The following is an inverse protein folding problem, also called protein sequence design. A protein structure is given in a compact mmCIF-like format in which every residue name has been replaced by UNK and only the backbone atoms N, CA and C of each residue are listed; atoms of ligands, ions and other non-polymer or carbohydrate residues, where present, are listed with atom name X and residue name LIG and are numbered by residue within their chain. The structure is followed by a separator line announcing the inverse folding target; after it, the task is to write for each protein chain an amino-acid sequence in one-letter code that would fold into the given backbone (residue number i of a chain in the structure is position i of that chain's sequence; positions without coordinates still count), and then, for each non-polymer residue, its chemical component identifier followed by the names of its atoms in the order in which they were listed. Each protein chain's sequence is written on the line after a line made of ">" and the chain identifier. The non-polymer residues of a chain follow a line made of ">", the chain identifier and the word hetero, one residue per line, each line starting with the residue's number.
data_IF_619701121288
#
_entry.id   IF_619701121288
#
_cell.length_a   1.000
_cell.length_b   1.000
_cell.length_c   1.000
_cell.angle_alpha   90.00
_cell.angle_beta   90.00
_cell.angle_gamma   90.00
#
_symmetry.space_group_name_H-M   'P 1'
#
loop_
_entity.id
_entity.type
_entity.pdbx_description
1 polymer ?
#
# COMPACT_ATOMS: atom_id res chain seq x y z
N UNK A 1 7.99 -29.90 15.64
CA UNK A 1 7.83 -28.49 16.12
C UNK A 1 8.88 -27.63 16.83
N UNK A 2 10.03 -28.02 16.70
CA UNK A 2 11.26 -26.35 16.99
C UNK A 2 11.11 -26.02 15.37
N UNK A 3 11.40 -26.76 14.30
CA UNK A 3 11.65 -26.10 12.63
C UNK A 3 10.44 -25.01 12.80
N UNK A 4 9.17 -25.75 12.90
CA UNK A 4 7.87 -24.88 12.48
C UNK A 4 7.79 -23.25 13.15
N UNK A 5 8.14 -23.26 14.69
CA UNK A 5 8.55 -22.20 15.44
C UNK A 5 9.49 -20.81 14.96
N UNK A 6 10.79 -21.65 14.67
CA UNK A 6 12.01 -20.78 14.02
C UNK A 6 11.65 -20.75 12.83
N UNK A 7 10.80 -21.32 12.19
CA UNK A 7 10.32 -20.59 10.63
C UNK A 7 9.35 -19.53 11.14
N UNK A 8 8.38 -19.80 11.64
CA UNK A 8 7.16 -18.74 12.05
C UNK A 8 7.81 -17.35 13.22
N UNK A 9 9.06 -17.77 13.93
CA UNK A 9 9.90 -16.11 14.29
C UNK A 9 10.30 -15.59 13.42
N UNK A 10 11.04 -16.30 12.30
CA UNK A 10 11.89 -15.88 11.16
C UNK A 10 10.85 -15.06 10.16
N UNK A 11 9.58 -15.54 9.50
CA UNK A 11 8.10 -14.94 9.21
C UNK A 11 7.89 -13.37 9.99
N UNK A 12 7.99 -13.82 11.52
CA UNK A 12 6.86 -12.26 12.16
C UNK A 12 8.53 -11.16 12.37
N UNK A 13 9.82 -11.77 12.10
CA UNK A 13 10.71 -10.47 12.16
C UNK A 13 10.72 -10.02 11.13
N UNK A 14 10.91 -10.58 9.70
CA UNK A 14 10.85 -9.97 8.32
C UNK A 14 9.38 -9.21 8.32
N UNK A 15 7.91 -9.76 8.64
CA UNK A 15 7.27 -8.93 8.59
C UNK A 15 7.32 -7.49 9.33
N UNK A 16 7.57 -7.73 10.79
CA UNK A 16 7.47 -6.63 11.36
C UNK A 16 8.52 -5.22 10.96
N UNK A 17 9.84 -5.94 10.48
CA UNK A 17 11.22 -4.84 9.71
C UNK A 17 10.53 -4.48 8.79
N UNK A 18 9.39 -4.64 7.91
CA UNK A 18 8.78 -4.50 6.44
C UNK A 18 7.40 -3.51 6.77
N UNK A 19 6.91 -3.92 8.14
CA UNK A 19 6.17 -3.07 8.40
C UNK A 19 6.37 -1.86 9.55
N UNK A 20 7.47 -1.57 9.93
CA UNK A 20 8.16 -0.79 10.02
C UNK A 20 8.66 0.27 9.38
N UNK A 21 8.93 -0.23 8.02
CA UNK A 21 9.54 0.84 7.32
C UNK A 21 8.33 1.07 6.55
N UNK A 22 7.46 0.35 6.35
CA UNK A 22 6.20 1.19 5.51
C UNK A 22 5.13 1.95 6.22
N UNK A 23 5.26 1.36 7.14
CA UNK A 23 4.52 2.45 8.38
C UNK A 23 5.01 4.24 8.69
N UNK A 24 6.43 4.04 8.83
CA UNK A 24 7.48 5.44 8.57
C UNK A 24 7.36 6.10 7.25
N UNK A 25 7.39 4.95 6.40
CA UNK A 25 7.39 5.50 4.56
C UNK A 25 5.80 6.23 4.54
N UNK A 26 4.84 5.34 4.88
CA UNK A 26 3.60 6.29 4.42
C UNK A 26 3.15 7.21 5.67
N UNK A 27 3.83 7.42 6.76
CA UNK A 27 3.76 8.36 7.58
C UNK A 27 4.68 10.02 7.26
N UNK A 28 5.88 9.46 6.55
CA UNK A 28 6.77 10.81 6.03
C UNK A 28 6.20 10.99 4.63
N UNK A 29 5.85 10.16 3.82
CA UNK A 29 5.64 10.67 2.13
C UNK A 29 4.40 11.80 2.13
N UNK A 30 3.10 11.95 2.71
CA UNK A 30 2.63 13.48 2.53
C UNK A 30 3.11 14.36 2.90
N UNK A 31 4.18 14.01 3.86
CA UNK A 31 4.76 15.34 4.61
C UNK A 31 5.84 15.92 3.47
N UNK A 32 6.31 15.20 2.93
CA UNK A 32 7.26 15.69 1.90
C UNK A 32 6.38 16.20 0.78
N UNK A 33 5.27 15.86 0.83
CA UNK A 33 4.44 16.28 -0.98
C UNK A 33 3.42 17.27 -0.12
N UNK A 34 3.87 18.05 1.30
CA UNK A 34 2.76 19.11 1.50
C UNK A 34 3.70 20.24 1.05
N UNK A 35 3.38 20.42 -0.11
CA UNK A 35 3.60 22.03 -0.83
C UNK A 35 3.41 21.92 -2.13
N UNK A 36 2.55 20.84 -2.54
CA UNK A 36 2.52 21.00 -4.13
C UNK A 36 0.93 20.66 -4.44
N UNK A 37 -0.12 20.71 -3.82
CA UNK A 37 -1.17 21.05 -4.09
C UNK A 37 -2.70 20.22 -2.88
N UNK A 38 -3.65 21.30 -3.17
CA UNK A 38 -5.01 20.90 -2.61
C UNK A 38 -5.15 20.08 -0.81
N UNK A 39 -4.93 21.20 -0.14
CA UNK A 39 -5.51 21.23 1.26
C UNK A 39 -6.99 20.85 1.41
N UNK A 40 -8.00 20.61 0.62
CA UNK A 40 -9.15 20.35 0.72
C UNK A 40 -9.24 18.54 0.80
N UNK A 41 -8.53 18.04 -0.03
CA UNK A 41 -8.20 16.63 -0.90
C UNK A 41 -7.69 15.94 0.06
N UNK A 42 -7.31 14.56 0.42
CA UNK A 42 -6.82 13.77 1.25
C UNK A 42 -6.08 12.76 0.01
N UNK A 43 -5.17 13.59 -0.34
CA UNK A 43 -4.20 13.46 -1.51
C UNK A 43 -2.99 12.71 -0.63
N UNK A 44 -2.49 12.84 0.15
CA UNK A 44 -1.85 12.18 0.80
C UNK A 44 -2.14 10.32 1.14
N UNK A 45 -3.06 10.25 1.65
CA UNK A 45 -3.34 9.20 1.94
C UNK A 45 -3.63 8.76 0.33
N UNK A 46 -4.39 8.92 -0.73
CA UNK A 46 -4.76 8.62 -2.39
C UNK A 46 -3.60 8.08 -2.73
N UNK A 47 -2.51 9.50 -2.43
CA UNK A 47 -1.05 8.92 -3.09
C UNK A 47 -0.30 7.64 -2.25
N UNK A 48 -0.21 7.46 -0.84
CA UNK A 48 0.53 6.18 -0.24
C UNK A 48 -0.43 5.36 -0.88
N UNK A 49 -1.42 4.65 -1.20
CA UNK A 49 -2.40 3.43 -1.39
C UNK A 49 -2.17 3.69 -2.53
N UNK A 50 -2.35 4.18 -3.59
CA UNK A 50 -1.95 3.94 -4.98
C UNK A 50 -0.47 3.39 -5.05
N UNK A 51 0.70 3.76 -4.85
CA UNK A 51 1.97 3.40 -4.76
C UNK A 51 1.85 2.51 -4.23
N UNK A 52 1.16 1.72 -2.83
CA UNK A 52 0.95 1.15 -2.49
C UNK A 52 0.91 -0.32 -3.30
N UNK A 53 -0.79 0.49 -4.37
CA UNK A 53 -1.09 -1.17 -5.44
C UNK A 53 0.06 -1.06 -6.09
N UNK A 54 0.38 -0.32 -6.99
CA UNK A 54 1.60 -0.49 -7.58
C UNK A 54 2.45 -1.39 -7.63
N UNK A 55 3.10 -0.88 -6.64
CA UNK A 55 4.01 -1.88 -6.00
C UNK A 55 4.01 -3.47 -5.46
N UNK A 56 2.56 -3.90 -4.83
CA UNK A 56 2.13 -4.99 -4.79
C UNK A 56 1.86 -5.94 -6.08
N UNK A 57 1.24 -4.77 -7.07
CA UNK A 57 1.05 -5.18 -8.40
C UNK A 57 2.82 -5.79 -9.14
N UNK A 58 3.18 -4.87 -9.24
CA UNK A 58 5.37 -5.45 -9.35
C UNK A 58 5.44 -6.68 -8.55
N UNK A 59 5.25 -6.69 -7.27
CA UNK A 59 5.57 -7.90 -6.48
C UNK A 59 5.50 -8.90 -7.07
N UNK A 60 3.34 -9.22 -7.25
CA UNK A 60 3.38 -10.11 -7.36
C UNK A 60 3.20 -10.74 -8.99
N UNK A 61 3.76 -9.99 -9.81
CA UNK A 61 3.84 -9.85 -11.15
C UNK A 61 5.32 -10.27 -11.45
N UNK A 62 6.58 -10.21 -10.69
CA UNK A 62 7.45 -10.65 -10.55
C UNK A 62 7.13 -12.49 -10.17
N UNK A 63 6.58 -12.33 -9.08
CA UNK A 63 6.41 -13.76 -8.67
C UNK A 63 5.76 -14.64 -9.10
N UNK A 64 4.47 -14.14 -10.15
CA UNK A 64 4.09 -15.05 -11.58
C UNK A 64 4.95 -14.84 -12.53
N UNK A 65 5.71 -14.34 -12.39
CA UNK A 65 6.86 -15.13 -13.43
C UNK A 65 7.95 -16.36 -13.28
N UNK A 66 7.48 -17.16 -11.92
CA UNK A 66 8.48 -17.70 -12.03
C UNK A 66 10.08 -17.52 -11.14
N UNK A 67 10.17 -16.01 -10.64
CA UNK A 67 11.43 -15.73 -10.34
C UNK A 67 12.23 -16.59 -8.89
N UNK A 68 11.46 -17.33 -8.94
CA UNK A 68 12.25 -18.46 -7.53
C UNK A 68 11.77 -17.19 -6.32
N UNK A 69 11.31 -16.05 -6.33
CA UNK A 69 11.63 -15.28 -4.67
C UNK A 69 10.91 -16.35 -3.69
N UNK A 70 11.96 -15.52 -2.49
CA UNK A 70 11.53 -16.56 -1.83
C UNK A 70 10.78 -15.86 -0.76
N UNK A 71 10.03 -16.70 -0.15
CA UNK A 71 8.76 -16.79 1.10
C UNK A 71 9.32 -15.32 1.97
N UNK A 72 10.61 -15.60 2.45
CA UNK A 72 10.80 -14.62 3.27
C UNK A 72 10.68 -12.83 2.55
N UNK A 73 11.13 -12.79 1.33
CA UNK A 73 11.33 -11.37 0.66
C UNK A 73 9.65 -11.12 -0.09
N UNK A 74 8.79 -12.43 -0.02
CA UNK A 74 7.23 -12.37 -0.31
C UNK A 74 6.58 -11.12 0.99
N UNK A 75 6.64 -12.09 2.08
CA UNK A 75 6.67 -11.88 3.19
C UNK A 75 7.07 -10.45 3.99
N UNK A 76 8.29 -9.79 4.00
CA UNK A 76 8.58 -8.58 3.66
C UNK A 76 8.29 -7.56 2.92
N UNK A 77 8.28 -7.71 1.86
CA UNK A 77 7.82 -7.11 0.49
C UNK A 77 5.93 -6.66 0.87
N UNK A 78 5.68 -7.57 0.92
CA UNK A 78 4.43 -7.60 -0.01
C UNK A 78 3.05 -7.25 1.73
N UNK A 79 3.51 -8.30 2.60
CA UNK A 79 2.81 -8.18 3.74
C UNK A 79 3.23 -7.36 5.12
N UNK A 80 4.36 -7.33 5.32
CA UNK A 80 5.23 -6.16 5.61
C UNK A 80 5.21 -4.82 5.17
N UNK A 81 5.94 -4.67 4.26
CA UNK A 81 6.12 -3.09 3.67
C UNK A 81 4.93 -2.58 3.02
N UNK A 82 4.20 -3.31 2.18
CA UNK A 82 2.79 -2.79 1.47
C UNK A 82 1.85 -2.92 2.52
N UNK A 83 1.79 -3.84 3.59
CA UNK A 83 0.75 -4.04 4.50
C UNK A 83 0.82 -2.97 5.47
N UNK A 84 1.80 -2.17 5.62
CA UNK A 84 2.79 -0.96 6.94
C UNK A 84 2.33 0.05 6.06
N UNK A 85 2.61 0.36 4.72
CA UNK A 85 2.74 1.72 3.66
C UNK A 85 0.82 1.84 3.77
N UNK A 86 0.32 1.14 3.11
CA UNK A 86 -0.96 1.00 3.04
C UNK A 86 -2.02 1.28 3.77
N UNK A 87 -3.16 2.26 3.78
CA UNK A 87 -3.77 1.78 4.94
C UNK A 87 -5.52 2.49 4.90
N UNK A 88 -6.60 0.88 4.71
CA UNK A 88 -7.61 1.45 4.50
C UNK A 88 -8.44 1.98 5.87
N UNK A 89 -7.91 1.88 7.05
CA UNK A 89 -8.96 2.63 8.04
C UNK A 89 -8.85 4.55 8.03
N UNK A 90 -7.24 4.69 7.72
CA UNK A 90 -7.21 6.28 7.13
C UNK A 90 -8.22 6.85 6.27
N UNK A 91 -7.93 5.78 5.20
CA UNK A 91 -9.26 5.96 4.08
C UNK A 91 -10.56 6.29 4.14
N UNK A 92 -10.68 5.07 5.16
CA UNK A 92 -12.48 5.31 5.52
C UNK A 92 -12.58 6.65 6.23
N UNK A 93 -12.03 6.97 7.54
CA UNK A 93 -11.91 8.02 8.75
C UNK A 93 -12.23 9.47 7.70
N UNK A 94 -11.52 9.64 6.48
CA UNK A 94 -11.56 10.13 5.62
C UNK A 94 -12.54 10.59 5.00
N UNK A 95 -13.10 9.19 4.46
CA UNK A 95 -13.95 9.67 3.75
C UNK A 95 -15.35 9.96 4.15
N UNK A 96 -15.61 8.96 5.86
CA UNK A 96 -16.49 9.63 6.80
C UNK A 96 -16.15 11.30 7.32
N UNK A 97 -15.20 12.11 7.13
CA UNK A 97 -15.10 13.36 7.33
C UNK A 97 -15.73 14.03 6.32
N UNK A 98 -15.26 13.33 5.12
CA UNK A 98 -16.08 14.42 3.72
C UNK A 98 -17.48 14.39 3.99
N UNK A 99 -17.84 13.53 4.42
CA UNK A 99 -19.53 13.28 4.35
C UNK A 99 -20.09 13.81 5.60
N UNK A 100 -19.80 13.84 6.93
CA UNK A 100 -19.53 14.98 7.62
C UNK A 100 -19.91 16.18 7.14
N UNK A 101 -18.81 17.06 6.77
CA UNK A 101 -18.60 18.16 6.54
C UNK A 101 -19.66 18.71 5.13
N UNK A 102 -20.71 17.43 4.72
CA UNK A 102 -21.50 17.97 3.43
C UNK A 102 -20.78 17.83 2.13
N UNK A 103 -19.38 17.38 2.14
CA UNK A 103 -18.88 17.34 1.08
C UNK A 103 -19.39 15.75 0.15
N UNK A 104 -20.29 15.96 -0.43
CA UNK A 104 -21.22 14.48 -0.99
C UNK A 104 -19.93 13.82 -2.16
N UNK A 105 -19.62 15.11 -3.13
CA UNK A 105 -18.79 14.87 -4.49
C UNK A 105 -17.45 14.32 -4.04
N UNK A 106 -17.05 15.23 -3.06
CA UNK A 106 -15.63 14.93 -3.20
C UNK A 106 -15.78 13.68 -2.17
N UNK A 107 -16.37 13.14 -1.59
CA UNK A 107 -16.65 11.61 -1.10
C UNK A 107 -16.50 10.85 -1.71
N UNK A 108 -17.93 10.72 -2.92
CA UNK A 108 -17.37 9.78 -3.59
C UNK A 108 -17.02 9.90 -4.52
N UNK A 109 -16.29 11.26 -5.33
CA UNK A 109 -14.91 11.18 -5.60
C UNK A 109 -13.93 10.49 -5.56
N UNK A 110 -13.27 10.18 -3.73
CA UNK A 110 -12.31 10.30 -3.10
C UNK A 110 -12.42 8.55 -3.12
N UNK A 111 -13.73 8.28 -2.78
CA UNK A 111 -13.35 6.39 -2.13
C UNK A 111 -13.78 5.96 -3.78
N UNK A 112 -14.69 6.27 -4.58
CA UNK A 112 -14.88 5.53 -6.22
C UNK A 112 -13.10 5.69 -6.63
N UNK A 113 -12.51 6.87 -6.90
CA UNK A 113 -11.56 6.93 -7.67
C UNK A 113 -10.35 6.38 -6.46
N UNK A 114 -10.19 6.34 -5.68
CA UNK A 114 -9.01 5.36 -4.77
C UNK A 114 -9.22 4.02 -5.08
N UNK A 115 -10.49 3.38 -5.34
CA UNK A 115 -10.51 1.74 -5.18
C UNK A 115 -10.69 1.64 -7.07
N UNK A 116 -10.85 2.35 -7.87
CA UNK A 116 -11.08 2.11 -9.04
C UNK A 116 -9.32 2.48 -9.72
N UNK A 117 -8.65 3.57 -9.13
CA UNK A 117 -7.19 3.91 -9.63
C UNK A 117 -6.51 3.11 -9.15
N UNK A 118 -6.72 2.59 -7.60
CA UNK A 118 -6.62 1.38 -6.83
C UNK A 118 -5.85 0.11 -8.05
N UNK A 119 -7.09 -0.23 -8.34
CA UNK A 119 -6.77 -1.99 -9.34
C UNK A 119 -6.65 -1.80 -10.45
N UNK A 120 -6.69 -0.36 -11.32
CA UNK A 120 -5.70 0.14 -12.56
C UNK A 120 -4.15 0.08 -12.20
N UNK A 121 -3.49 0.96 -10.75
CA UNK A 121 -2.36 0.74 -10.42
C UNK A 121 -1.94 -0.65 -9.43
N UNK A 122 -2.58 -1.61 -9.39
CA UNK A 122 -2.40 -3.11 -9.32
C UNK A 122 -2.23 -3.97 -11.15
N UNK A 123 -3.05 -3.48 -11.48
CA UNK A 123 -2.48 -3.97 -12.75
C UNK A 123 -1.29 -3.23 -13.50
N UNK A 124 -1.17 -2.22 -13.63
CA UNK A 124 -0.32 -1.70 -14.53
C UNK A 124 1.35 -1.92 -13.77
N UNK A 125 1.23 -2.05 -12.73
CA UNK A 125 2.17 -2.57 -11.64
C UNK A 125 2.49 -4.32 -12.34
N UNK A 126 1.79 -5.11 -12.55
CA UNK A 126 1.57 -6.50 -13.10
C UNK A 126 2.05 -6.38 -14.25
N UNK A 127 1.68 -5.29 -15.18
CA UNK A 127 2.51 -5.34 -16.68
C UNK A 127 3.86 -4.68 -16.53
N UNK A 128 4.15 -3.90 -16.01
CA UNK A 128 5.75 -3.84 -16.04
C UNK A 128 6.81 -4.44 -15.57
N UNK A 129 6.27 -5.59 -13.93
CA UNK A 129 6.89 -6.93 -13.81
C UNK A 129 7.36 -7.62 -15.43
N UNK A 130 6.36 -7.61 -16.27
CA UNK A 130 6.50 -8.45 -17.30
C UNK A 130 7.58 -8.04 -18.11
N UNK A 131 7.70 -6.48 -18.04
CA UNK A 131 8.99 -5.73 -18.86
C UNK A 131 10.31 -5.73 -18.55
N UNK A 132 10.51 -6.33 -17.25
CA UNK A 132 12.04 -6.22 -16.48
C UNK A 132 12.28 -7.99 -16.68
#
# INVERSE_FOLDING_TARGET
>A
MCIFAKDMLQSIFYIAIGGALGSVSRWLLPKLLQGTFLAVFPMGTMTVNLLGCLLIGVFYGIVDRGTGMSEIWKLFLAVGFCGGFTTFSTFCNETLTLLRTQQLWQAAAYSGGSVVLGIVAVYIGMLLARMI
#
